data_IF_931635138852
#
_entry.id   IF_931635138852
#
_cell.length_a   1.000
_cell.length_b   1.000
_cell.length_c   1.000
_cell.angle_alpha   90.00
_cell.angle_beta   90.00
_cell.angle_gamma   90.00
#
_symmetry.space_group_name_H-M   'P 1'
#
loop_
_entity.id
_entity.type
_entity.pdbx_description
1 polymer ?
#
# COMPACT_ATOMS: atom_id res chain seq x y z
N UNK A 1 6.10 -32.94 68.94
CA UNK A 1 6.18 -32.78 67.12
C UNK A 1 4.96 -32.42 66.39
N UNK A 2 4.50 -31.20 66.97
CA UNK A 2 3.17 -30.28 66.35
C UNK A 2 3.98 -28.95 65.89
N UNK A 3 4.88 -28.49 66.22
CA UNK A 3 6.00 -27.16 65.98
C UNK A 3 6.85 -26.83 64.64
N UNK A 4 6.95 -28.47 64.01
CA UNK A 4 7.72 -28.46 62.66
C UNK A 4 7.46 -28.48 61.25
N UNK A 5 6.01 -28.30 61.43
CA UNK A 5 4.95 -29.19 60.45
C UNK A 5 4.37 -27.56 59.87
N UNK A 6 4.75 -26.57 60.36
CA UNK A 6 4.19 -25.30 59.95
C UNK A 6 5.61 -24.34 59.63
N UNK A 7 7.01 -25.17 59.24
CA UNK A 7 8.01 -24.16 59.02
C UNK A 7 8.18 -24.91 57.31
N UNK A 8 7.89 -26.35 57.54
CA UNK A 8 8.17 -26.59 55.71
C UNK A 8 7.07 -26.01 54.82
N UNK A 9 5.90 -25.79 55.45
CA UNK A 9 5.05 -25.03 54.78
C UNK A 9 5.10 -23.43 54.26
N UNK A 10 5.77 -23.07 54.89
CA UNK A 10 6.24 -21.72 54.65
C UNK A 10 7.55 -21.74 53.20
N UNK A 11 8.12 -22.53 52.80
CA UNK A 11 9.24 -22.53 51.91
C UNK A 11 9.08 -23.19 51.24
N UNK A 12 7.67 -23.65 50.27
CA UNK A 12 7.16 -23.81 49.17
C UNK A 12 6.49 -23.26 48.38
N UNK A 13 6.52 -21.43 48.91
CA UNK A 13 5.54 -20.43 48.34
C UNK A 13 6.56 -19.46 47.63
N UNK A 14 8.28 -19.54 47.88
CA UNK A 14 9.36 -18.71 47.00
C UNK A 14 10.08 -19.07 46.05
N UNK A 15 9.52 -20.28 45.71
CA UNK A 15 9.59 -20.38 43.63
C UNK A 15 8.70 -20.07 42.67
N UNK A 16 8.66 -18.84 42.68
CA UNK A 16 8.16 -17.83 41.69
C UNK A 16 8.70 -17.92 40.29
N UNK A 17 7.76 -18.09 39.63
CA UNK A 17 8.70 -17.95 38.21
C UNK A 17 9.67 -16.60 37.94
N UNK A 18 11.08 -16.82 37.69
CA UNK A 18 11.60 -16.09 36.02
C UNK A 18 11.55 -16.72 35.34
N UNK A 19 10.71 -16.39 34.22
CA UNK A 19 11.34 -16.60 32.79
C UNK A 19 11.80 -15.54 32.55
N UNK A 20 13.63 -16.02 32.88
CA UNK A 20 14.49 -15.45 31.73
C UNK A 20 14.19 -15.79 30.52
N UNK A 21 13.48 -14.93 29.99
CA UNK A 21 13.45 -14.68 28.63
C UNK A 21 14.56 -14.19 27.52
N UNK A 22 15.61 -15.38 27.66
CA UNK A 22 17.03 -15.24 26.64
C UNK A 22 16.34 -14.95 25.41
N UNK A 23 16.05 -13.70 25.18
CA UNK A 23 15.96 -13.13 23.64
C UNK A 23 16.91 -13.08 23.36
N UNK A 24 17.53 -13.50 22.21
CA UNK A 24 18.80 -14.24 21.33
C UNK A 24 18.41 -13.17 20.18
N UNK A 25 19.02 -12.31 19.84
CA UNK A 25 19.03 -11.57 19.26
C UNK A 25 19.14 -12.03 18.44
N UNK A 26 17.65 -12.07 17.35
CA UNK A 26 17.39 -11.66 16.27
C UNK A 26 17.30 -10.40 15.43
N UNK A 27 19.18 -10.17 15.05
CA UNK A 27 19.13 -8.97 14.01
C UNK A 27 17.72 -8.76 13.34
N UNK A 28 16.60 -8.19 13.64
CA UNK A 28 15.55 -7.42 12.94
C UNK A 28 16.52 -7.01 11.68
N UNK A 29 16.84 -7.25 10.52
CA UNK A 29 17.24 -6.57 9.20
C UNK A 29 16.02 -5.60 9.27
N UNK A 30 16.49 -4.74 9.38
CA UNK A 30 15.44 -3.01 9.41
C UNK A 30 14.75 -3.35 7.85
N UNK A 31 13.76 -4.09 7.96
CA UNK A 31 13.40 -3.99 6.59
C UNK A 31 12.32 -2.22 7.08
N UNK A 32 12.68 -1.36 6.19
CA UNK A 32 12.36 -0.21 6.28
C UNK A 32 10.91 -0.20 6.11
N UNK A 33 10.54 0.12 7.74
CA UNK A 33 8.75 0.29 7.99
C UNK A 33 8.09 1.33 7.38
N UNK A 34 8.00 0.33 6.31
CA UNK A 34 6.92 2.04 5.72
C UNK A 34 5.39 0.99 6.03
N UNK A 35 4.70 2.41 6.25
CA UNK A 35 3.08 2.10 6.44
C UNK A 35 2.27 2.06 5.25
N UNK A 36 2.17 0.80 5.23
CA UNK A 36 1.12 0.72 3.57
C UNK A 36 0.20 1.14 3.88
N UNK A 37 -0.31 2.14 2.99
CA UNK A 37 -1.41 2.39 2.62
C UNK A 37 -2.16 1.98 1.21
N UNK A 38 -3.32 1.76 1.23
CA UNK A 38 -3.83 1.91 -0.12
C UNK A 38 -3.62 2.63 -1.40
N UNK A 39 -3.51 2.14 -2.27
CA UNK A 39 -3.72 3.21 -3.66
C UNK A 39 -3.79 4.37 -3.43
N UNK A 40 -5.33 4.39 -2.83
CA UNK A 40 -5.81 5.65 -2.93
C UNK A 40 -5.26 6.72 -1.53
N UNK A 41 -4.06 6.57 -1.14
CA UNK A 41 -3.42 7.08 0.15
C UNK A 41 -2.98 8.31 -0.34
N UNK A 42 -3.30 9.55 0.56
CA UNK A 42 -2.11 10.84 0.58
C UNK A 42 -1.02 10.87 1.28
N UNK A 43 -0.89 10.29 1.72
CA UNK A 43 0.64 10.18 2.65
C UNK A 43 1.41 8.83 2.98
N UNK A 44 2.05 8.55 3.23
CA UNK A 44 3.20 7.52 3.35
C UNK A 44 4.45 7.83 4.53
N UNK A 45 4.39 6.47 5.33
CA UNK A 45 5.56 6.71 6.05
C UNK A 45 6.58 5.70 5.51
N UNK A 46 7.98 6.48 5.95
CA UNK A 46 9.14 5.96 5.22
C UNK A 46 10.77 6.35 6.25
N UNK A 47 10.46 5.22 6.89
CA UNK A 47 11.97 5.68 7.95
C UNK A 47 10.96 6.45 8.91
N UNK A 48 11.92 8.05 9.31
CA UNK A 48 11.59 8.89 9.90
C UNK A 48 10.87 10.22 9.48
N UNK A 49 10.66 9.21 7.90
CA UNK A 49 9.85 10.78 7.42
C UNK A 49 8.43 10.03 7.10
N UNK A 50 7.60 11.43 7.37
CA UNK A 50 6.14 11.21 7.06
C UNK A 50 5.97 12.40 5.35
N UNK A 51 5.51 11.36 4.29
CA UNK A 51 5.07 12.41 3.16
C UNK A 51 3.47 12.59 2.97
N UNK A 52 3.16 13.64 2.46
CA UNK A 52 1.92 13.84 2.83
C UNK A 52 1.87 14.84 1.01
N UNK A 53 0.52 14.42 0.43
CA UNK A 53 0.27 15.30 -0.64
C UNK A 53 -1.14 16.05 -0.70
N UNK A 54 -1.14 16.73 -0.94
CA UNK A 54 -2.32 18.35 -1.00
C UNK A 54 -2.41 17.91 -2.67
N UNK A 55 -3.63 18.97 -2.70
CA UNK A 55 -3.77 19.56 -4.52
C UNK A 55 -2.46 19.74 -5.43
N UNK A 56 -1.49 19.93 -4.89
CA UNK A 56 -0.33 20.67 -5.61
C UNK A 56 0.67 20.54 -5.14
N UNK A 57 0.88 20.05 -3.57
CA UNK A 57 2.35 19.83 -3.07
C UNK A 57 2.79 18.60 -2.66
N UNK A 58 4.10 18.13 -2.48
CA UNK A 58 4.42 17.36 -2.11
C UNK A 58 5.02 17.53 -0.41
N UNK A 59 4.33 17.41 1.08
CA UNK A 59 5.16 17.87 2.06
C UNK A 59 5.81 16.98 2.70
N UNK A 60 6.78 16.77 3.19
CA UNK A 60 7.85 16.37 3.77
C UNK A 60 8.04 16.74 5.10
N UNK A 61 7.64 15.51 6.45
CA UNK A 61 7.52 15.86 8.21
C UNK A 61 8.82 14.98 8.67
N UNK A 62 9.44 15.35 9.05
CA UNK A 62 10.65 14.40 9.65
C UNK A 62 9.75 14.27 11.10
N UNK A 63 9.59 12.96 11.52
CA UNK A 63 9.00 12.49 12.64
C UNK A 63 10.01 11.65 13.79
N UNK A 64 11.04 11.62 13.57
CA UNK A 64 12.06 11.41 14.59
C UNK A 64 11.27 11.42 16.23
N UNK A 65 11.18 12.64 15.98
CA UNK A 65 10.20 12.92 17.57
C UNK A 65 8.78 12.79 17.07
N UNK A 66 8.01 11.57 17.30
CA UNK A 66 6.76 11.34 16.77
C UNK A 66 5.65 12.14 17.51
N UNK A 67 6.09 12.91 18.88
CA UNK A 67 5.33 14.19 19.56
C UNK A 67 5.44 15.51 19.17
N UNK A 68 6.41 15.19 18.08
CA UNK A 68 6.61 17.27 17.30
C UNK A 68 7.03 16.56 15.62
N UNK A 69 6.31 16.34 15.29
CA UNK A 69 6.61 16.57 13.94
C UNK A 69 7.10 17.60 13.47
N UNK A 70 8.05 18.20 11.90
CA UNK A 70 8.63 19.04 11.76
C UNK A 70 8.56 18.75 10.51
N UNK A 71 7.97 20.16 9.75
CA UNK A 71 7.73 20.43 8.09
C UNK A 71 9.02 20.65 8.03
N UNK A 72 9.49 19.69 7.38
CA UNK A 72 10.61 20.05 6.30
C UNK A 72 11.48 20.40 4.85
N UNK A 73 10.10 20.39 4.23
CA UNK A 73 10.34 20.63 2.57
C UNK A 73 8.98 20.67 2.49
N UNK A 74 8.69 21.44 1.37
CA UNK A 74 7.58 21.64 0.24
C UNK A 74 8.16 21.52 -1.03
N UNK A 75 7.33 20.56 -1.75
CA UNK A 75 7.90 20.72 -2.97
C UNK A 75 6.77 20.82 -4.13
N UNK A 76 6.37 21.49 -4.64
CA UNK A 76 5.82 22.15 -6.47
C UNK A 76 5.78 20.89 -6.77
N UNK A 77 4.20 19.82 -6.92
CA UNK A 77 4.72 19.11 -8.11
C UNK A 77 3.53 19.35 -9.26
N UNK A 78 2.61 19.95 -9.24
CA UNK A 78 1.57 20.45 -10.06
C UNK A 78 0.05 21.02 -9.86
N UNK A 79 -0.75 20.33 -10.27
CA UNK A 79 -2.74 20.46 -9.93
C UNK A 79 -2.81 19.44 -9.58
N UNK A 80 -4.02 19.28 -8.63
CA UNK A 80 -4.95 18.14 -9.16
C UNK A 80 -4.31 16.22 -8.45
N UNK A 81 -3.61 16.97 -7.34
CA UNK A 81 -2.53 15.73 -7.32
C UNK A 81 -3.15 14.98 -6.09
N UNK A 82 -4.13 13.93 -6.36
CA UNK A 82 -4.41 12.76 -5.69
C UNK A 82 -4.43 11.31 -4.91
N UNK A 83 -3.00 10.87 -5.15
CA UNK A 83 -2.41 9.80 -4.43
C UNK A 83 -1.29 9.93 -4.41
N UNK A 84 -0.73 9.12 -3.15
CA UNK A 84 0.77 9.07 -3.36
C UNK A 84 1.07 7.79 -2.58
N UNK A 85 1.59 6.75 -3.50
CA UNK A 85 2.29 5.16 -3.12
C UNK A 85 3.97 5.21 -3.21
N UNK A 86 4.12 4.70 -2.12
CA UNK A 86 6.07 4.47 -2.04
C UNK A 86 6.58 3.25 -2.53
N UNK A 87 7.39 2.60 -3.14
CA UNK A 87 8.10 1.89 -3.57
C UNK A 87 9.57 1.89 -3.81
N UNK A 88 10.26 1.20 -3.19
CA UNK A 88 11.96 1.30 -2.43
C UNK A 88 11.99 2.94 -2.18
N UNK A 89 13.09 3.17 -3.17
CA UNK A 89 13.20 4.55 -3.01
C UNK A 89 12.60 5.70 -3.75
N UNK A 90 11.47 5.50 -4.02
CA UNK A 90 10.61 6.19 -5.06
C UNK A 90 9.26 6.35 -4.28
N UNK A 91 8.64 7.81 -5.33
CA UNK A 91 7.46 7.85 -4.52
C UNK A 91 6.49 8.11 -6.20
N UNK A 92 5.34 7.57 -6.29
CA UNK A 92 4.53 7.37 -7.32
C UNK A 92 3.57 8.30 -7.19
N UNK A 93 3.09 9.46 -7.32
CA UNK A 93 2.12 10.28 -7.61
C UNK A 93 1.32 10.25 -8.69
N UNK A 94 -0.15 9.99 -8.11
CA UNK A 94 -0.72 10.56 -9.31
C UNK A 94 -1.99 11.62 -9.01
N UNK A 95 -1.74 11.95 -10.38
CA UNK A 95 -2.62 13.24 -10.42
C UNK A 95 -3.52 13.24 -11.67
N UNK A 96 -4.92 13.92 -11.63
CA UNK A 96 -5.73 13.80 -12.66
C UNK A 96 -4.93 13.90 -14.50
N UNK A 97 -3.82 13.82 -14.49
CA UNK A 97 -3.63 14.42 -15.77
C UNK A 97 -1.80 13.19 -15.85
N UNK A 98 -1.58 13.01 -15.04
CA UNK A 98 -0.21 11.97 -14.92
C UNK A 98 -0.20 11.69 -14.07
N UNK A 99 0.59 10.48 -13.77
CA UNK A 99 1.67 10.26 -12.73
C UNK A 99 2.82 10.65 -13.07
N UNK A 100 3.61 11.02 -11.73
CA UNK A 100 4.79 11.50 -11.64
C UNK A 100 5.69 10.77 -10.52
N UNK A 101 7.08 10.18 -10.81
CA UNK A 101 7.98 9.80 -10.15
C UNK A 101 8.92 10.42 -9.42
N UNK A 102 8.86 10.54 -7.83
CA UNK A 102 10.29 10.91 -7.33
C UNK A 102 10.99 10.23 -6.47
N UNK A 103 12.48 10.65 -6.69
CA UNK A 103 13.15 9.81 -5.84
C UNK A 103 13.81 10.48 -4.09
N UNK A 104 13.42 9.67 -3.49
CA UNK A 104 13.64 10.01 -1.93
C UNK A 104 15.15 9.62 -1.77
N UNK A 105 16.42 9.27 -2.08
CA UNK A 105 17.54 8.77 -1.97
C UNK A 105 17.91 9.66 -0.95
N UNK A 106 17.70 11.47 -0.86
CA UNK A 106 17.78 12.25 -0.07
C UNK A 106 15.88 12.33 0.65
N UNK A 107 15.62 11.76 1.85
CA UNK A 107 14.69 12.09 2.42
C UNK A 107 14.44 13.48 2.47
N UNK A 108 14.57 14.30 2.86
CA UNK A 108 14.33 15.50 2.98
C UNK A 108 14.10 15.90 1.73
N UNK A 109 14.94 15.83 0.71
CA UNK A 109 14.58 16.71 -0.34
C UNK A 109 14.46 15.64 -1.87
N UNK A 110 13.19 15.12 -1.79
CA UNK A 110 12.59 14.65 -2.91
C UNK A 110 12.63 15.15 -4.43
N UNK A 111 13.41 14.67 -5.54
CA UNK A 111 13.93 14.90 -6.45
C UNK A 111 13.03 14.43 -7.82
N UNK A 112 11.93 14.95 -8.58
CA UNK A 112 11.23 14.73 -9.50
C UNK A 112 12.14 13.97 -10.44
N UNK A 113 12.29 12.64 -10.80
CA UNK A 113 12.84 11.77 -12.09
C UNK A 113 12.02 11.71 -13.28
N UNK A 114 11.05 11.63 -13.46
CA UNK A 114 9.91 11.89 -14.64
C UNK A 114 8.40 11.95 -14.10
N UNK A 115 7.44 12.07 -15.28
CA UNK A 115 6.64 12.36 -15.18
C UNK A 115 5.66 11.72 -16.56
N UNK A 116 4.50 11.01 -16.17
CA UNK A 116 3.78 10.48 -17.81
C UNK A 116 2.75 11.30 -17.60
N UNK A 117 1.47 11.70 -19.00
CA UNK A 117 0.58 12.11 -18.92
C UNK A 117 -0.05 11.27 -19.38
N UNK A 118 -1.35 10.82 -18.82
CA UNK A 118 -2.56 10.51 -19.72
C UNK A 118 -3.85 11.02 -19.74
N UNK A 119 -5.26 10.45 -20.18
CA UNK A 119 -6.28 10.75 -20.35
C UNK A 119 -7.05 12.14 -18.52
N UNK A 120 -7.03 13.23 -18.67
CA UNK A 120 -8.16 13.29 -17.37
C UNK A 120 -9.05 12.39 -16.55
N UNK A 121 -8.18 11.78 -15.57
CA UNK A 121 -9.42 10.70 -15.10
C UNK A 121 -9.18 11.11 -13.61
N UNK A 122 -9.33 10.17 -12.66
CA UNK A 122 -8.78 10.11 -11.27
C UNK A 122 -7.58 8.69 -11.33
N UNK A 123 -6.71 8.77 -10.67
CA UNK A 123 -5.74 7.57 -10.87
C UNK A 123 -4.82 6.68 -9.38
N UNK A 124 -5.31 6.35 -9.24
CA UNK A 124 -4.85 5.49 -7.81
C UNK A 124 -3.51 4.77 -8.78
N UNK A 125 -2.21 4.58 -7.73
CA UNK A 125 -1.45 4.09 -8.77
C UNK A 125 -0.49 3.01 -7.64
N UNK A 126 -0.13 1.84 -7.96
CA UNK A 126 0.77 0.76 -7.07
C UNK A 126 1.97 0.37 -7.90
N UNK A 127 2.85 0.20 -7.60
CA UNK A 127 4.20 -0.35 -8.46
C UNK A 127 5.19 -1.25 -7.57
N UNK A 128 5.80 -1.75 -8.18
CA UNK A 128 7.02 -2.90 -8.20
C UNK A 128 8.63 -2.55 -8.55
N UNK A 129 9.31 -3.58 -8.65
CA UNK A 129 10.30 -3.15 -9.14
C UNK A 129 10.93 -2.87 -10.66
N UNK A 130 9.73 -3.20 -11.70
CA UNK A 130 9.68 -3.34 -13.20
C UNK A 130 8.45 -2.34 -13.51
N UNK A 131 7.09 -2.52 -13.22
CA UNK A 131 6.10 -2.31 -13.42
C UNK A 131 5.53 -1.08 -12.53
N UNK A 132 4.65 -0.24 -12.82
CA UNK A 132 3.58 0.52 -12.59
C UNK A 132 2.21 0.09 -13.06
N UNK A 133 1.24 0.10 -11.97
CA UNK A 133 -0.47 -0.26 -12.61
C UNK A 133 -0.87 0.97 -12.26
N UNK A 134 -1.75 1.97 -13.50
CA UNK A 134 -3.03 2.68 -13.02
C UNK A 134 -4.09 2.86 -12.95
N UNK A 135 -5.11 3.08 -12.54
CA UNK A 135 -6.39 2.72 -12.48
C UNK A 135 -6.55 4.18 -12.72
N UNK A 136 -7.69 4.39 -14.18
CA UNK A 136 -8.02 5.19 -14.67
C UNK A 136 -9.76 5.27 -14.57
N UNK A 137 -10.54 6.24 -13.93
CA UNK A 137 -11.79 6.05 -13.54
C UNK A 137 -12.48 7.26 -13.84
N UNK A 138 -13.48 7.30 -14.15
CA UNK A 138 -14.95 8.63 -14.76
C UNK A 138 -15.87 8.98 -13.64
N UNK A 139 -15.82 10.19 -13.43
CA UNK A 139 -16.20 10.37 -12.46
C UNK A 139 -16.72 11.71 -12.41
N UNK A 140 -17.79 12.27 -12.43
CA UNK A 140 -18.78 13.52 -12.11
C UNK A 140 -17.48 14.84 -11.49
N UNK A 141 -16.30 13.86 -10.52
CA UNK A 141 -15.24 15.05 -10.02
C UNK A 141 -14.50 14.65 -10.55
N UNK A 142 -13.73 13.57 -11.41
CA UNK A 142 -12.70 13.37 -11.93
C UNK A 142 -12.61 14.48 -13.51
N UNK A 143 -13.77 14.53 -14.03
CA UNK A 143 -13.58 14.89 -15.50
C UNK A 143 -13.60 13.81 -16.67
N UNK A 144 -13.12 12.78 -16.01
CA UNK A 144 -12.43 11.89 -16.87
C UNK A 144 -13.67 11.05 -17.95
N UNK A 145 -13.31 10.44 -18.82
CA UNK A 145 -14.05 9.66 -19.97
C UNK A 145 -13.91 8.21 -20.17
N UNK A 146 -12.83 7.75 -19.72
CA UNK A 146 -12.08 6.65 -19.26
C UNK A 146 -12.44 5.95 -18.60
N UNK A 147 -11.91 4.77 -18.04
CA UNK A 147 -12.21 3.20 -17.17
C UNK A 147 -11.58 2.10 -17.54
N UNK A 148 -10.02 2.17 -17.19
CA UNK A 148 -8.96 1.42 -18.00
C UNK A 148 -8.29 1.28 -16.55
N UNK A 149 -7.23 0.42 -16.36
CA UNK A 149 -6.22 0.01 -16.05
C UNK A 149 -4.77 0.66 -17.19
N UNK A 150 -4.04 0.97 -17.13
CA UNK A 150 -2.46 0.86 -17.57
C UNK A 150 -1.80 0.35 -17.06
N UNK A 151 -0.85 0.17 -17.58
CA UNK A 151 0.37 -0.57 -17.17
C UNK A 151 1.71 -0.10 -17.88
N UNK A 152 2.53 0.44 -17.08
CA UNK A 152 3.99 1.60 -17.65
C UNK A 152 5.16 0.58 -17.01
N UNK A 153 5.92 0.23 -17.87
CA UNK A 153 7.25 -0.40 -17.70
C UNK A 153 8.12 1.05 -16.81
N UNK A 154 8.57 0.61 -15.78
CA UNK A 154 9.53 1.63 -14.94
C UNK A 154 10.69 1.17 -14.97
N UNK A 155 11.59 0.01 -15.13
CA UNK A 155 12.41 -0.28 -15.18
C UNK A 155 13.67 0.29 -15.14
N UNK A 156 13.22 1.44 -16.16
CA UNK A 156 13.74 2.78 -15.98
C UNK A 156 13.21 3.95 -15.73
N UNK A 157 13.38 4.34 -14.18
CA UNK A 157 12.05 5.53 -13.78
C UNK A 157 12.21 6.89 -14.33
N UNK A 158 13.31 6.96 -15.26
CA UNK A 158 13.86 8.46 -16.43
C UNK A 158 13.00 8.30 -17.31
N UNK A 159 12.28 6.83 -17.59
CA UNK A 159 11.70 6.89 -18.86
C UNK A 159 10.75 6.14 -19.03
N UNK A 160 9.77 6.08 -18.14
CA UNK A 160 8.68 5.19 -18.34
C UNK A 160 8.06 5.00 -19.49
N UNK A 161 7.37 3.55 -19.57
CA UNK A 161 7.26 3.23 -21.38
C UNK A 161 5.63 2.93 -20.79
N UNK A 162 4.76 3.45 -21.25
CA UNK A 162 2.93 2.79 -21.69
C UNK A 162 3.02 1.26 -22.31
N UNK A 163 2.96 0.01 -21.50
CA UNK A 163 3.10 -1.21 -21.99
C UNK A 163 1.94 -1.96 -22.32
N UNK A 164 0.79 -1.72 -21.63
CA UNK A 164 -0.79 -2.51 -21.85
C UNK A 164 -1.73 -1.14 -21.67
N UNK A 165 -2.42 -1.02 -22.22
CA UNK A 165 -4.25 -0.53 -21.80
C UNK A 165 -5.49 -1.13 -21.84
N UNK A 166 -5.83 -2.02 -20.44
CA UNK A 166 -7.36 -2.64 -20.40
C UNK A 166 -8.14 -1.78 -19.79
N UNK A 167 -9.34 -2.07 -20.71
CA UNK A 167 -10.29 -1.77 -20.61
C UNK A 167 -11.41 -2.31 -19.34
N UNK A 168 -11.75 -1.46 -18.50
CA UNK A 168 -12.12 -1.80 -17.15
C UNK A 168 -13.72 -1.28 -16.96
N UNK A 169 -14.51 -1.88 -16.39
CA UNK A 169 -15.97 -1.36 -15.87
C UNK A 169 -15.91 0.42 -14.83
N UNK A 170 -15.73 0.34 -14.19
CA UNK A 170 -15.46 1.38 -13.08
C UNK A 170 -14.54 1.27 -12.02
N UNK A 171 -13.19 1.09 -12.82
CA UNK A 171 -11.48 0.91 -11.69
C UNK A 171 -11.57 1.91 -10.91
N UNK A 172 -10.99 1.61 -9.18
CA UNK A 172 -10.75 2.23 -8.26
C UNK A 172 -9.42 2.20 -7.82
N UNK A 173 -9.12 1.69 -6.41
CA UNK A 173 -8.16 1.45 -6.12
C UNK A 173 -7.92 0.13 -5.90
N UNK A 174 -5.90 -0.24 -6.25
CA UNK A 174 -5.64 -1.34 -6.34
C UNK A 174 -4.40 -1.97 -5.57
N UNK A 175 -3.86 -3.25 -5.71
CA UNK A 175 -3.13 -3.40 -4.33
C UNK A 175 -2.63 -4.66 -5.34
N UNK A 176 -0.76 -4.71 -5.09
CA UNK A 176 -0.18 -6.15 -5.63
C UNK A 176 -0.04 -6.69 -4.34
N UNK A 177 -0.42 -8.44 -5.23
CA UNK A 177 0.69 -9.45 -4.24
C UNK A 177 0.98 -10.69 -4.73
N UNK A 178 2.18 -9.98 -4.81
CA UNK A 178 3.03 -11.28 -5.87
C UNK A 178 2.87 -10.61 -7.49
N UNK A 179 2.79 -11.83 -7.91
CA UNK A 179 2.63 -11.83 -9.33
C UNK A 179 0.95 -11.12 -9.73
N UNK A 180 0.52 -11.06 -8.84
CA UNK A 180 -1.47 -10.62 -8.68
C UNK A 180 -1.29 -9.10 -8.43
N UNK A 181 -2.17 -8.48 -9.70
CA UNK A 181 -2.82 -7.46 -9.25
C UNK A 181 -3.95 -7.35 -8.90
N UNK A 182 -4.95 -6.93 -7.77
CA UNK A 182 -5.68 -6.92 -7.06
C UNK A 182 -6.27 -5.40 -7.68
N UNK A 183 -7.63 -5.22 -8.08
CA UNK A 183 -8.49 -4.57 -8.54
C UNK A 183 -9.79 -4.23 -8.37
N UNK A 184 -10.36 -3.00 -7.30
CA UNK A 184 -11.39 -2.99 -7.15
C UNK A 184 -12.45 -2.10 -8.33
N UNK A 185 -13.11 -2.81 -9.35
CA UNK A 185 -13.86 -2.83 -10.33
C UNK A 185 -15.51 -2.53 -10.14
N UNK A 186 -16.60 -3.38 -11.21
CA UNK A 186 -17.56 -3.70 -10.69
C UNK A 186 -17.49 -4.84 -9.89
N UNK A 187 -16.68 -5.48 -9.58
CA UNK A 187 -15.97 -6.25 -8.67
C UNK A 187 -14.78 -6.41 -7.85
N UNK A 188 -14.10 -7.01 -7.15
CA UNK A 188 -12.77 -7.04 -6.97
C UNK A 188 -12.16 -8.08 -8.38
N UNK A 189 -11.49 -7.57 -9.16
CA UNK A 189 -10.46 -8.26 -9.85
C UNK A 189 -9.73 -9.01 -10.01
N UNK A 190 -8.93 -10.14 -9.54
CA UNK A 190 -7.52 -10.53 -9.76
C UNK A 190 -7.21 -10.50 -10.79
N UNK A 191 -6.09 -9.93 -11.07
CA UNK A 191 -5.38 -10.58 -12.37
C UNK A 191 -4.24 -11.21 -12.09
N UNK A 192 -3.72 -11.84 -13.01
CA UNK A 192 -2.25 -12.00 -13.13
C UNK A 192 -1.37 -11.30 -14.41
N UNK A 193 -0.31 -10.66 -13.56
CA UNK A 193 0.14 -9.83 -14.13
C UNK A 193 2.13 -10.64 -13.92
N UNK A 194 1.85 -11.82 -14.11
CA UNK A 194 3.52 -12.12 -14.39
C UNK A 194 3.63 -11.51 -15.65
N UNK A 195 3.00 -11.46 -16.51
CA UNK A 195 3.48 -11.16 -18.05
C UNK A 195 2.87 -9.97 -18.40
N UNK A 196 2.72 -8.72 -17.72
CA UNK A 196 1.75 -7.08 -17.60
C UNK A 196 1.75 -7.02 -18.74
N UNK A 197 1.90 -6.75 -19.96
CA UNK A 197 1.70 -6.47 -21.45
C UNK A 197 0.27 -7.65 -21.70
N UNK A 198 0.16 -8.45 -21.23
CA UNK A 198 -0.63 -9.78 -21.71
C UNK A 198 -1.36 -10.06 -20.27
N UNK A 199 -1.57 -9.03 -19.54
CA UNK A 199 -2.51 -9.37 -18.22
C UNK A 199 -3.69 -10.36 -17.95
N UNK A 200 -4.21 -11.10 -17.09
CA UNK A 200 -5.25 -12.13 -17.51
C UNK A 200 -5.84 -12.17 -15.97
N UNK A 201 -7.20 -12.00 -16.23
CA UNK A 201 -8.39 -11.97 -15.04
C UNK A 201 -8.27 -13.66 -14.95
N UNK A 202 -7.77 -13.75 -13.59
CA UNK A 202 -7.62 -15.79 -12.84
C UNK A 202 -8.98 -15.65 -11.94
N UNK A 203 -8.79 -14.79 -11.24
CA UNK A 203 -10.06 -14.83 -10.13
C UNK A 203 -10.91 -13.27 -9.80
N UNK A 204 -12.15 -13.40 -9.45
CA UNK A 204 -13.19 -12.71 -9.00
C UNK A 204 -13.58 -12.66 -7.79
N UNK A 205 -13.76 -11.37 -6.55
CA UNK A 205 -14.77 -11.71 -5.64
C UNK A 205 -15.81 -10.70 -5.92
N UNK A 206 -17.03 -11.29 -5.52
CA UNK A 206 -17.79 -10.87 -6.13
C UNK A 206 -18.46 -9.79 -4.88
N UNK A 207 -18.10 -8.38 -4.41
CA UNK A 207 -17.76 -7.38 -3.59
C UNK A 207 -17.21 -5.96 -4.14
N UNK A 208 -18.18 -5.41 -4.07
CA UNK A 208 -18.00 -3.94 -4.22
C UNK A 208 -17.11 -3.09 -3.62
N UNK A 209 -15.77 -3.02 -3.09
CA UNK A 209 -15.11 -2.20 -2.81
C UNK A 209 -14.02 -0.71 -3.41
N UNK A 210 -13.98 -0.07 -3.28
CA UNK A 210 -13.25 1.45 -3.38
C UNK A 210 -11.79 1.44 -3.34
N UNK A 211 -11.51 0.31 -2.34
CA UNK A 211 -10.02 0.55 -2.09
C UNK A 211 -9.52 -0.26 -1.28
N UNK A 212 -8.22 -0.79 -2.04
CA UNK A 212 -7.57 -2.25 -0.77
C UNK A 212 -6.07 -2.15 -0.61
N UNK A 213 -6.54 -3.16 0.76
CA UNK A 213 -4.49 -2.92 1.39
C UNK A 213 -4.34 -4.32 1.19
N UNK A 214 -3.00 -4.30 0.92
CA UNK A 214 -2.86 -6.27 0.94
C UNK A 214 -1.20 -6.13 2.04
N UNK A 215 -1.85 -6.84 2.92
CA UNK A 215 -0.64 -6.99 4.29
C UNK A 215 -0.13 -8.33 4.12
N UNK A 216 1.08 -9.14 4.13
CA UNK A 216 1.30 -10.34 3.83
C UNK A 216 0.21 -11.47 3.11
N UNK A 217 -0.74 -12.30 3.63
CA UNK A 217 -1.61 -12.91 2.81
C UNK A 217 -2.97 -12.74 3.18
N UNK A 218 -3.22 -11.08 3.86
CA UNK A 218 -3.90 -10.30 4.17
C UNK A 218 -4.52 -9.56 3.25
N UNK A 219 -6.14 -9.59 2.26
CA UNK A 219 -6.48 -8.78 1.48
C UNK A 219 -7.65 -7.89 2.50
N UNK A 220 -7.49 -6.81 2.80
CA UNK A 220 -8.51 -5.83 3.25
C UNK A 220 -9.04 -4.84 2.35
N UNK A 221 -9.87 -4.91 1.90
CA UNK A 221 -10.98 -4.47 1.01
C UNK A 221 -11.91 -2.90 1.46
N UNK A 222 -12.18 -2.24 1.44
CA UNK A 222 -12.86 -1.10 1.73
C UNK A 222 -13.83 -0.47 0.68
N UNK A 223 -14.85 -1.14 1.19
CA UNK A 223 -16.50 -0.44 0.29
C UNK A 223 -17.52 0.32 0.99
N UNK A 224 -18.48 0.44 0.78
CA UNK A 224 -19.44 1.51 1.22
C UNK A 224 -20.31 1.04 2.60
N UNK A 225 -20.01 -0.24 2.77
CA UNK A 225 -20.86 -0.95 3.50
C UNK A 225 -20.14 -1.79 4.29
N UNK A 226 -18.85 -1.04 4.41
CA UNK A 226 -17.87 -1.96 5.60
C UNK A 226 -16.58 -2.42 4.79
N UNK A 227 -15.86 -3.00 6.06
CA UNK A 227 -14.51 -3.60 5.25
C UNK A 227 -14.54 -4.82 5.56
N UNK A 228 -13.87 -5.53 4.73
CA UNK A 228 -13.85 -6.72 4.34
C UNK A 228 -12.74 -7.24 4.44
N UNK A 229 -12.24 -8.61 5.06
CA UNK A 229 -10.81 -9.30 5.13
C UNK A 229 -10.70 -10.81 4.56
N UNK A 230 -10.09 -10.73 3.44
CA UNK A 230 -9.34 -11.85 3.38
C UNK A 230 -8.66 -12.76 3.43
N UNK A 231 -8.06 -14.11 3.09
CA UNK A 231 -7.18 -14.30 3.20
C UNK A 231 -6.76 -14.70 1.84
N UNK A 232 -5.51 -15.00 1.19
CA UNK A 232 -4.79 -15.54 -0.33
C UNK A 232 -4.17 -15.78 -0.43
N UNK A 233 -3.72 -17.14 -1.50
CA UNK A 233 -2.89 -17.91 -1.45
C UNK A 233 -2.00 -17.71 -2.58
N UNK A 234 -0.91 -17.76 -2.46
CA UNK A 234 0.32 -17.28 -3.33
C UNK A 234 0.42 -18.44 -4.21
N UNK A 235 0.38 -19.87 -3.97
CA UNK A 235 0.14 -21.12 -4.52
C UNK A 235 -1.34 -21.35 -5.57
N UNK A 236 -2.22 -20.86 -5.19
CA UNK A 236 -3.52 -20.76 -5.90
C UNK A 236 -4.47 -19.54 -5.63
N UNK A 237 -4.36 -18.33 -5.95
CA UNK A 237 -5.08 -17.12 -5.88
C UNK A 237 -6.34 -17.84 -5.97
N UNK A 238 -6.76 -18.55 -6.04
CA UNK A 238 -8.67 -18.89 -6.55
C UNK A 238 -9.30 -19.17 -5.46
N UNK A 239 -8.08 -19.72 -4.44
CA UNK A 239 -8.55 -20.22 -2.77
C UNK A 239 -8.78 -19.13 -1.93
N UNK A 240 -9.60 -17.97 -2.40
CA UNK A 240 -9.33 -16.83 -1.96
C UNK A 240 -10.49 -16.86 -0.48
N UNK A 241 -10.46 -16.99 0.06
CA UNK A 241 -11.83 -17.28 1.39
C UNK A 241 -11.94 -15.66 2.42
N UNK A 242 -13.17 -15.57 2.63
CA UNK A 242 -13.43 -14.45 3.48
C UNK A 242 -13.60 -14.63 4.90
N UNK A 243 -12.43 -13.78 5.68
CA UNK A 243 -12.09 -14.27 7.00
C UNK A 243 -13.30 -13.24 8.11
N UNK A 244 -13.24 -12.04 7.59
CA UNK A 244 -14.44 -11.21 8.32
C UNK A 244 -14.99 -10.06 7.41
N UNK A 245 -16.26 -9.58 8.41
CA UNK A 245 -16.82 -8.59 7.44
C UNK A 245 -16.70 -7.51 9.42
N UNK A 246 -16.42 -6.14 8.63
CA UNK A 246 -17.00 -5.13 9.88
C UNK A 246 -17.62 -4.39 9.05
N UNK A 247 -19.11 -4.05 9.73
CA UNK A 247 -20.25 -3.16 8.90
C UNK A 247 -19.84 -1.88 9.24
N UNK A 248 -20.43 -0.70 8.86
CA UNK A 248 -20.43 0.60 8.92
C UNK A 248 -21.50 0.90 8.90
#
# INVERSE_FOLDING_TARGET
MKKYIYIIALVIIALGCSSDGTSSGESLSTADSVGQGGSLATFVIKGNYLYTVDNEDLNVFNITNTSEPVLVNTVRIGFDIETLFSYRNYLYIGSRNGMFIYGVDSPEFPEQLSSVQHFTSCDPVVANDQYAFVTLWSDLGCNGFVNQLEVYDVTDVLNPVLINVRELTFPKGLGLYGDYLIVCDDEIKIFDVSNPAESTLVHAIDKLAFDVIIQGDLLIAVGETGVYQYSLDAQDITNTSQLSTISI
#
